data_IF_883273672274
#
_entry.id   IF_883273672274
#
_cell.length_a   1.000
_cell.length_b   1.000
_cell.length_c   1.000
_cell.angle_alpha   90.00
_cell.angle_beta   90.00
_cell.angle_gamma   90.00
#
_symmetry.space_group_name_H-M   'P 1'
#
loop_
_entity.id
_entity.type
_entity.pdbx_description
1 polymer ?
#
# COMPACT_ATOMS: atom_id res chain seq x y z
N UNK A 1 0.17 -4.68 -12.49
CA UNK A 1 -0.24 -5.29 -11.66
C UNK A 1 -0.87 -6.72 -12.91
N UNK A 2 -1.77 -6.24 -13.73
CA UNK A 2 -2.75 -7.35 -13.89
C UNK A 2 -1.54 -8.00 -15.43
N UNK A 3 -0.58 -7.65 -15.64
CA UNK A 3 -0.05 -8.39 -17.01
C UNK A 3 0.42 -9.82 -15.74
N UNK A 4 1.33 -8.76 -14.65
CA UNK A 4 1.81 -9.68 -13.75
C UNK A 4 0.71 -11.56 -12.94
N UNK A 5 -0.12 -10.97 -12.72
CA UNK A 5 -1.63 -11.43 -12.09
C UNK A 5 -1.37 -12.35 -13.36
N UNK A 6 -1.24 -12.23 -14.41
CA UNK A 6 -1.84 -13.15 -15.35
C UNK A 6 -0.16 -14.27 -15.18
N UNK A 7 0.48 -14.31 -14.79
CA UNK A 7 1.65 -15.14 -15.01
C UNK A 7 1.27 -15.85 -13.65
N UNK A 8 1.11 -15.44 -12.48
CA UNK A 8 1.36 -15.23 -11.08
C UNK A 8 -0.33 -15.69 -10.50
N UNK A 9 -1.07 -16.54 -11.08
CA UNK A 9 -2.29 -16.34 -10.79
C UNK A 9 -3.28 -16.01 -9.40
N UNK A 10 -2.81 -17.21 -8.72
CA UNK A 10 -2.70 -17.22 -6.84
C UNK A 10 -1.92 -16.47 -6.19
N UNK A 11 -1.03 -15.23 -6.70
CA UNK A 11 -0.50 -14.42 -5.65
C UNK A 11 -0.94 -13.28 -5.89
N UNK A 12 -0.98 -12.77 -4.83
CA UNK A 12 -1.01 -11.15 -4.40
C UNK A 12 -0.01 -10.49 -4.70
N UNK A 13 -0.42 -9.17 -5.61
CA UNK A 13 0.73 -8.18 -6.00
C UNK A 13 0.56 -6.93 -5.17
N UNK A 14 0.86 -6.24 -4.57
CA UNK A 14 1.30 -5.13 -3.83
C UNK A 14 2.21 -4.41 -4.28
N UNK A 15 1.58 -3.18 -4.94
CA UNK A 15 2.41 -1.70 -5.63
C UNK A 15 1.75 -0.68 -4.26
N UNK A 16 2.90 0.22 -5.24
CA UNK A 16 2.38 1.39 -4.26
C UNK A 16 1.77 2.28 -5.73
N UNK A 17 0.98 3.72 -5.07
CA UNK A 17 -0.02 4.78 -5.81
C UNK A 17 0.96 5.65 -5.42
N UNK A 18 0.78 6.98 -6.35
CA UNK A 18 1.28 8.30 -6.15
C UNK A 18 -0.21 9.24 -5.25
N UNK A 19 0.70 9.85 -4.88
CA UNK A 19 -1.21 11.30 -4.24
C UNK A 19 -2.00 11.45 -4.88
N UNK A 20 -1.47 11.86 -5.79
CA UNK A 20 -2.06 12.58 -7.02
C UNK A 20 -2.71 11.48 -7.91
N UNK A 21 -3.21 10.28 -7.37
CA UNK A 21 -3.59 9.19 -8.63
C UNK A 21 -5.37 9.43 -7.82
N UNK A 22 -6.19 9.09 -9.28
CA UNK A 22 -6.86 9.46 -9.02
C UNK A 22 -8.11 8.26 -8.97
N UNK A 23 -8.89 8.39 -8.43
CA UNK A 23 -10.26 7.48 -7.61
C UNK A 23 -11.75 7.65 -8.28
N UNK A 24 -12.17 7.07 -8.43
CA UNK A 24 -13.48 7.35 -8.45
C UNK A 24 -14.58 6.80 -7.02
N UNK A 25 -15.17 8.00 -6.72
CA UNK A 25 -15.93 7.86 -5.47
C UNK A 25 -16.71 8.60 -4.99
N UNK A 26 -18.42 8.51 -4.87
CA UNK A 26 -19.49 9.39 -5.39
C UNK A 26 -19.75 9.77 -6.70
N UNK A 27 -19.55 8.86 -7.59
CA UNK A 27 -19.76 9.51 -8.96
C UNK A 27 -18.79 10.89 -9.60
N UNK A 28 -17.71 10.72 -8.98
CA UNK A 28 -16.99 11.93 -8.74
C UNK A 28 -15.33 11.98 -8.79
N UNK A 29 -14.55 12.13 -9.60
CA UNK A 29 -12.86 11.77 -9.75
C UNK A 29 -12.09 12.96 -8.67
N UNK A 30 -11.55 12.07 -7.64
CA UNK A 30 -10.84 12.70 -6.41
C UNK A 30 -9.54 12.25 -6.48
N UNK A 31 -8.44 12.50 -5.84
CA UNK A 31 -7.11 12.28 -5.86
C UNK A 31 -7.87 11.11 -4.48
N UNK A 32 -6.32 10.61 -4.45
CA UNK A 32 -6.45 9.39 -2.59
C UNK A 32 -5.63 10.63 -1.62
N UNK A 33 -4.97 11.88 -2.14
CA UNK A 33 -4.69 12.59 -0.57
C UNK A 33 -6.21 12.90 -0.43
N UNK A 34 -6.95 13.31 -1.43
CA UNK A 34 -8.16 14.35 -0.65
C UNK A 34 -9.17 13.34 -0.70
N UNK A 35 -9.26 12.09 -1.00
CA UNK A 35 -10.23 10.68 -0.19
C UNK A 35 -9.54 10.72 1.47
N UNK A 36 -8.39 10.11 1.59
CA UNK A 36 -8.00 9.91 2.81
C UNK A 36 -7.75 11.04 3.98
N UNK A 37 -8.12 12.31 3.73
CA UNK A 37 -7.63 13.56 4.28
C UNK A 37 -9.33 13.60 5.05
N UNK A 38 -9.91 13.05 4.00
CA UNK A 38 -11.52 13.25 4.42
C UNK A 38 -11.67 12.20 5.47
N UNK A 39 -10.85 10.70 5.16
CA UNK A 39 -11.29 9.79 5.89
C UNK A 39 -10.14 9.08 6.64
N UNK A 40 -10.01 9.93 7.81
CA UNK A 40 -8.55 9.49 8.32
C UNK A 40 -8.79 8.08 9.30
N UNK A 41 -7.45 7.52 9.20
CA UNK A 41 -6.94 6.60 9.50
C UNK A 41 -7.32 6.15 11.04
N UNK A 42 -6.87 4.87 11.28
CA UNK A 42 -7.14 4.33 12.71
C UNK A 42 -5.73 4.01 12.79
N UNK A 43 -5.12 3.87 14.06
CA UNK A 43 -3.78 3.38 15.01
C UNK A 43 -3.77 2.03 15.04
N UNK A 44 -2.68 1.29 14.00
CA UNK A 44 -2.41 -0.02 14.25
C UNK A 44 -1.12 -0.14 14.96
N UNK A 45 -0.71 -0.99 15.10
CA UNK A 45 0.76 -1.78 15.06
C UNK A 45 1.05 -2.50 14.42
N UNK A 46 1.81 -2.40 13.69
CA UNK A 46 2.63 -3.09 12.75
C UNK A 46 4.00 -3.65 12.98
N UNK A 47 4.61 -5.16 12.77
CA UNK A 47 5.54 -5.22 12.86
C UNK A 47 6.43 -5.00 11.66
N UNK A 48 7.01 -4.18 11.74
CA UNK A 48 8.58 -4.10 10.83
C UNK A 48 9.61 -5.32 11.16
N UNK A 49 10.83 -4.87 10.35
CA UNK A 49 12.17 -5.85 10.17
C UNK A 49 12.59 -5.69 11.92
N UNK A 50 13.05 -6.91 12.09
CA UNK A 50 13.51 -6.97 13.56
C UNK A 50 12.42 -7.26 14.63
N UNK A 51 11.58 -8.13 14.53
CA UNK A 51 10.57 -8.05 15.05
C UNK A 51 9.76 -6.73 15.84
N UNK A 52 10.59 -5.26 15.46
CA UNK A 52 10.12 -4.19 16.09
C UNK A 52 8.38 -3.94 15.81
N UNK A 53 7.64 -3.32 16.39
CA UNK A 53 6.45 -3.33 16.74
C UNK A 53 6.44 -1.49 16.35
N UNK A 54 5.60 -0.98 15.77
CA UNK A 54 5.59 0.88 15.70
C UNK A 54 4.34 0.81 15.13
N UNK A 55 3.55 1.70 15.95
CA UNK A 55 2.53 2.69 15.87
C UNK A 55 2.44 2.72 14.47
N UNK A 56 1.29 3.33 13.24
CA UNK A 56 1.34 3.53 12.62
C UNK A 56 -0.58 4.29 12.13
N UNK A 57 -0.62 5.15 11.28
CA UNK A 57 -1.84 6.09 10.94
C UNK A 57 -1.86 4.86 9.80
N UNK A 58 -3.36 4.51 9.72
CA UNK A 58 -3.66 3.26 8.60
C UNK A 58 -5.20 3.47 8.34
N UNK A 59 -5.25 3.92 7.18
CA UNK A 59 -6.73 3.55 6.67
C UNK A 59 -6.70 2.47 5.20
N UNK A 60 -7.90 2.15 4.87
CA UNK A 60 -7.73 0.98 3.64
C UNK A 60 -9.10 1.42 2.83
N UNK A 61 -9.71 1.34 1.83
CA UNK A 61 -10.73 1.24 1.07
C UNK A 61 -10.62 0.44 -0.33
N UNK A 62 -11.99 -0.26 -0.61
CA UNK A 62 -11.80 -0.73 -2.00
C UNK A 62 -12.22 0.28 -3.26
N UNK A 63 -11.98 0.90 -4.22
CA UNK A 63 -11.74 1.91 -4.87
C UNK A 63 -11.50 1.98 -6.40
N UNK A 64 -12.34 2.35 -7.06
CA UNK A 64 -12.15 2.76 -8.81
C UNK A 64 -10.84 3.28 -9.04
N UNK A 65 -9.58 2.60 -9.47
CA UNK A 65 -8.38 2.95 -10.08
C UNK A 65 -8.15 3.77 -10.53
N UNK A 66 -8.35 5.01 -11.49
CA UNK A 66 -8.74 5.88 -12.36
C UNK A 66 -7.92 4.83 -14.01
N UNK A 67 -6.84 4.62 -13.45
CA UNK A 67 -5.23 4.82 -14.43
C UNK A 67 -5.70 2.70 -14.58
N UNK A 68 -6.10 2.21 -13.08
CA UNK A 68 -6.25 1.01 -13.92
C UNK A 68 -7.07 0.51 -14.04
N UNK A 69 -8.56 1.43 -14.51
CA UNK A 69 -9.74 0.96 -15.18
C UNK A 69 -10.39 -0.35 -14.23
N UNK A 70 -10.47 -0.32 -13.00
CA UNK A 70 -10.87 -1.10 -11.85
C UNK A 70 -10.91 -1.24 -11.13
N UNK A 71 -11.43 -1.63 -10.25
CA UNK A 71 -11.55 -1.43 -8.79
C UNK A 71 -10.21 -2.42 -7.45
N UNK A 72 -9.47 -1.56 -7.02
CA UNK A 72 -8.28 -2.32 -6.18
C UNK A 72 -8.66 -1.98 -4.97
N UNK A 73 -8.25 -3.00 -4.35
CA UNK A 73 -7.56 -2.60 -2.80
C UNK A 73 -6.78 -2.13 -2.21
N UNK A 74 -7.15 -0.62 -2.03
CA UNK A 74 -6.01 0.73 -1.50
C UNK A 74 -5.76 1.28 -0.23
N UNK A 75 -4.19 0.77 -0.32
CA UNK A 75 -4.10 0.87 1.69
C UNK A 75 -3.62 2.16 1.95
N UNK A 76 -3.95 3.24 2.71
CA UNK A 76 -3.07 4.54 3.16
C UNK A 76 -2.41 4.42 4.66
N UNK A 77 -1.11 4.45 4.29
CA UNK A 77 -0.27 4.16 5.72
C UNK A 77 0.67 5.21 6.22
N UNK A 78 0.80 5.87 7.04
CA UNK A 78 1.43 6.65 7.86
C UNK A 78 2.24 6.87 8.90
N UNK A 79 3.39 6.80 9.18
CA UNK A 79 4.25 6.43 10.24
C UNK A 79 3.98 7.71 11.11
N UNK A 80 4.66 7.24 12.82
CA UNK A 80 4.55 8.32 13.49
C UNK A 80 5.61 8.66 13.20
N UNK A 81 5.44 10.48 13.25
CA UNK A 81 5.94 11.55 12.79
C UNK A 81 5.76 11.94 11.33
N UNK A 82 5.28 10.92 9.94
CA UNK A 82 5.03 11.42 9.19
C UNK A 82 3.75 12.58 8.51
N UNK A 83 3.98 13.48 7.92
CA UNK A 83 2.90 14.09 7.44
C UNK A 83 2.43 13.82 6.34
N UNK A 84 2.83 12.97 5.29
CA UNK A 84 1.92 12.37 4.09
C UNK A 84 1.79 10.92 4.40
N UNK A 85 0.46 10.40 3.92
CA UNK A 85 0.54 9.32 3.58
C UNK A 85 1.03 8.35 2.74
N UNK A 86 1.73 7.59 2.36
CA UNK A 86 2.28 6.16 1.66
C UNK A 86 0.70 5.44 0.87
N UNK A 87 0.79 5.29 0.42
CA UNK A 87 -0.42 4.73 -1.17
C UNK A 87 0.13 3.43 -1.22
N UNK A 88 -0.66 2.30 -0.56
CA UNK A 88 -0.51 1.07 -1.33
C UNK A 88 -1.45 0.48 -1.86
N UNK A 89 -1.77 -0.41 -2.74
CA UNK A 89 -2.89 -1.06 -4.04
C UNK A 89 -2.54 -2.66 -4.17
N UNK A 90 -3.42 -2.96 -4.10
CA UNK A 90 -3.38 -4.37 -4.07
C UNK A 90 -4.20 -4.99 -4.95
N UNK A 91 -3.95 -6.28 -5.85
CA UNK A 91 -4.71 -6.87 -6.57
C UNK A 91 -5.93 -7.60 -5.88
N UNK A 92 -5.56 -8.42 -5.20
CA UNK A 92 -6.94 -9.24 -4.58
C UNK A 92 -7.26 -8.77 -3.63
N UNK A 93 -8.84 -8.15 -3.94
CA UNK A 93 -9.63 -7.26 -2.84
C UNK A 93 -10.15 -8.28 -1.67
N UNK A 94 -10.09 -9.33 -1.87
CA UNK A 94 -10.58 -10.51 -0.58
C UNK A 94 -9.65 -10.68 0.95
N UNK A 95 -8.34 -10.12 0.67
CA UNK A 95 -7.41 -9.86 1.96
C UNK A 95 -7.55 -8.74 2.48
N UNK A 96 -7.49 -8.63 4.21
CA UNK A 96 -7.46 -7.69 4.85
C UNK A 96 -6.48 -6.80 4.95
N UNK A 97 -6.69 -5.04 4.76
CA UNK A 97 -5.81 -4.24 4.52
C UNK A 97 -4.84 -4.25 5.28
N UNK A 98 -4.71 -4.51 6.66
CA UNK A 98 -3.55 -4.99 7.52
C UNK A 98 -2.62 -5.96 7.01
N UNK A 99 -2.58 -7.13 6.46
CA UNK A 99 -1.78 -8.00 5.64
C UNK A 99 -1.28 -7.93 4.34
N UNK A 100 -1.88 -6.49 3.92
CA UNK A 100 -1.17 -5.64 2.59
C UNK A 100 -0.19 -5.10 3.19
N UNK A 101 -0.63 -4.15 4.29
CA UNK A 101 0.71 -3.59 5.25
C UNK A 101 1.61 -3.92 5.70
N UNK A 102 1.86 -5.14 6.44
CA UNK A 102 2.57 -6.18 6.50
C UNK A 102 3.28 -6.63 5.69
N UNK A 103 3.03 -7.15 4.48
CA UNK A 103 3.61 -7.66 3.36
C UNK A 103 4.82 -6.66 2.66
N UNK A 104 4.12 -5.42 2.82
CA UNK A 104 4.33 -4.02 2.30
C UNK A 104 5.64 -3.73 2.99
N UNK A 105 5.72 -3.98 4.61
CA UNK A 105 7.15 -4.09 5.27
C UNK A 105 8.42 -4.73 4.96
N UNK A 106 8.12 -6.03 4.01
CA UNK A 106 9.23 -7.22 3.42
C UNK A 106 9.84 -6.52 2.53
N UNK A 107 9.44 -5.40 1.68
CA UNK A 107 9.68 -4.66 0.28
C UNK A 107 10.89 -4.75 0.98
N UNK A 108 11.35 -3.66 2.03
CA UNK A 108 12.73 -3.51 2.94
C UNK A 108 14.24 -5.14 2.79
N UNK A 109 13.90 -6.08 2.68
CA UNK A 109 14.68 -7.46 2.49
C UNK A 109 15.13 -7.13 0.53
N UNK A 110 14.61 -6.67 0.14
CA UNK A 110 15.65 -6.62 -1.36
C UNK A 110 16.15 -5.43 -1.05
N UNK A 111 16.28 -4.47 -0.59
CA UNK A 111 16.97 -3.24 -0.54
C UNK A 111 18.43 -3.45 0.82
N UNK A 112 18.00 -4.49 1.47
CA UNK A 112 19.20 -4.88 2.26
C UNK A 112 20.30 -5.61 1.93
N UNK A 113 19.41 -6.83 1.03
CA UNK A 113 20.09 -7.86 0.22
C UNK A 113 21.02 -6.93 -0.74
N UNK A 114 20.85 -5.77 -1.42
CA UNK A 114 21.54 -5.43 -2.00
C UNK A 114 22.84 -4.41 -1.33
N UNK A 115 22.35 -3.85 -0.47
CA UNK A 115 23.67 -3.22 0.11
C UNK A 115 24.89 -4.19 0.30
N UNK A 116 24.06 -5.18 1.53
CA UNK A 116 24.76 -6.67 1.53
C UNK A 116 26.09 -6.63 0.66
N UNK A 117 25.07 -6.72 -0.27
CA UNK A 117 25.83 -7.87 -1.83
C UNK A 117 26.95 -6.62 -2.66
N UNK A 118 26.70 -5.45 -2.59
CA UNK A 118 27.60 -4.21 -2.89
C UNK A 118 28.60 -3.81 -1.69
N UNK A 119 28.60 -4.67 -0.90
CA UNK A 119 30.25 -4.45 0.26
C UNK A 119 30.89 -5.54 0.08
N UNK A 120 30.68 -6.53 -0.68
CA UNK A 120 31.29 -7.77 -1.00
C UNK A 120 31.88 -8.10 -2.74
N UNK A 121 31.39 -6.21 -3.15
CA UNK A 121 32.07 -6.26 -4.67
C UNK A 121 32.70 -5.62 -4.55
#
# INVERSE_FOLDING_TARGET
>A
MDRVQKIYKKSQIVSQLRKTQKIFFRNREVSLEKYFSTHSGTQIKLTIRGAKQVTVVFACARLLVKAHGQKRFVVALKYEGESEYRYLVASDMSWRGVDIATVYTLRWLVEVFFEDWKLHE
#
